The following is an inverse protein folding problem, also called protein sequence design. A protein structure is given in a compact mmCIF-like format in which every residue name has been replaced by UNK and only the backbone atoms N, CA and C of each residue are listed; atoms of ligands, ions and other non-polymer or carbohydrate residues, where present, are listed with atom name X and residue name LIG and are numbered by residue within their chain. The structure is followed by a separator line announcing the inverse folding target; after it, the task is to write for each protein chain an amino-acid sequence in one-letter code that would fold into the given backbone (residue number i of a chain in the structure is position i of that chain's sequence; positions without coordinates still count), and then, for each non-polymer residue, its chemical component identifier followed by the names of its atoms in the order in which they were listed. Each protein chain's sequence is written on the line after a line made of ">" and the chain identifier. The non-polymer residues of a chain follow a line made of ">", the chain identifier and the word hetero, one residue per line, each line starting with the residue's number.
data_IF_903517196270
#
_entry.id   IF_903517196270
#
_cell.length_a   1.000
_cell.length_b   1.000
_cell.length_c   1.000
_cell.angle_alpha   90.00
_cell.angle_beta   90.00
_cell.angle_gamma   90.00
#
_symmetry.space_group_name_H-M   'P 1'
#
loop_
_entity.id
_entity.type
_entity.pdbx_description
1 polymer ?
#
# COMPACT_ATOMS: atom_id res chain seq x y z
N UNK A 1 -12.21 11.68 -6.38
CA UNK A 1 -10.45 10.95 -5.61
C UNK A 1 -9.79 11.74 -6.41
N UNK A 2 -8.91 11.68 -5.72
CA UNK A 2 -7.46 12.17 -6.04
C UNK A 2 -6.46 10.90 -6.35
N UNK A 3 -5.57 10.96 -6.94
CA UNK A 3 -4.51 9.95 -7.08
C UNK A 3 -4.11 9.34 -6.29
N UNK A 4 -3.79 10.04 -5.29
CA UNK A 4 -3.06 9.59 -4.25
C UNK A 4 -3.98 8.58 -3.05
N UNK A 5 -5.35 8.64 -3.18
CA UNK A 5 -6.65 8.09 -2.31
C UNK A 5 -7.07 6.81 -3.33
N UNK A 6 -7.13 7.13 -5.06
CA UNK A 6 -7.27 6.03 -6.04
C UNK A 6 -6.02 4.99 -5.73
N UNK A 7 -5.16 4.91 -5.75
CA UNK A 7 -3.65 4.15 -5.06
C UNK A 7 -3.79 3.88 -4.26
N UNK A 8 -4.13 4.31 -3.74
CA UNK A 8 -4.09 3.52 -1.57
C UNK A 8 -5.48 2.84 -1.65
N UNK A 9 -6.33 3.18 -2.27
CA UNK A 9 -7.47 2.30 -2.38
C UNK A 9 -6.73 0.99 -3.50
N UNK A 10 -6.73 0.72 -4.26
CA UNK A 10 -6.33 -0.09 -5.08
C UNK A 10 -5.28 -1.05 -4.50
N UNK A 11 -4.14 -0.52 -4.13
CA UNK A 11 -3.18 -1.49 -3.33
C UNK A 11 -3.54 -1.93 -2.12
N UNK A 12 -4.81 -1.51 -1.28
CA UNK A 12 -5.08 -2.18 0.10
C UNK A 12 -5.60 -3.32 -0.84
N UNK A 13 -6.85 -3.21 -2.12
CA UNK A 13 -7.43 -3.94 -2.58
C UNK A 13 -6.37 -5.36 -3.22
N UNK A 14 -5.36 -4.80 -3.03
CA UNK A 14 -4.25 -5.68 -4.39
C UNK A 14 -3.66 -6.88 -3.00
N UNK A 15 -3.53 -6.14 -1.93
CA UNK A 15 -2.74 -6.53 -0.84
C UNK A 15 -3.72 -7.53 -0.36
N UNK A 16 -5.29 -7.39 0.07
CA UNK A 16 -6.26 -7.90 0.62
C UNK A 16 -6.35 -9.45 -0.47
N UNK A 17 -6.34 -9.11 -1.50
CA UNK A 17 -6.94 -10.44 -3.12
C UNK A 17 -5.60 -11.28 -2.76
N UNK A 18 -4.35 -10.97 -2.27
CA UNK A 18 -3.34 -11.71 -2.02
C UNK A 18 -3.09 -12.30 -1.16
N UNK A 19 -4.09 -11.94 -0.23
CA UNK A 19 -4.33 -12.94 0.97
C UNK A 19 -3.71 -12.44 2.45
N UNK A 20 -4.04 -11.17 3.04
CA UNK A 20 -4.08 -10.78 3.79
C UNK A 20 -4.79 -11.12 5.07
N UNK A 21 -4.63 -11.32 5.94
CA UNK A 21 -5.70 -12.19 7.13
C UNK A 21 -5.90 -11.20 8.38
N UNK A 22 -5.00 -9.99 8.25
CA UNK A 22 -5.18 -9.11 9.22
C UNK A 22 -5.33 -7.70 8.31
N UNK A 23 -6.18 -6.62 9.40
CA UNK A 23 -6.68 -5.53 8.59
C UNK A 23 -6.14 -4.58 7.86
N UNK A 24 -5.88 -4.72 6.66
CA UNK A 24 -5.03 -3.85 5.45
C UNK A 24 -5.97 -2.10 5.75
N UNK A 25 -5.21 -1.00 6.32
CA UNK A 25 -5.67 0.37 6.76
C UNK A 25 -4.60 1.24 5.94
N UNK A 26 -5.36 2.52 5.98
CA UNK A 26 -4.73 3.49 5.65
C UNK A 26 -4.81 4.51 6.58
N UNK A 27 -4.37 6.08 6.83
CA UNK A 27 -5.17 6.62 7.73
C UNK A 27 -5.35 7.87 6.48
N UNK A 28 -5.43 7.79 5.69
CA UNK A 28 -5.73 8.76 4.29
C UNK A 28 -7.53 8.38 4.08
N UNK A 29 -7.50 7.24 3.74
CA UNK A 29 -9.00 6.86 3.79
C UNK A 29 -10.12 6.70 5.09
N UNK A 30 -9.65 7.12 5.88
CA UNK A 30 -9.91 6.82 7.32
C UNK A 30 -10.21 8.31 7.41
N UNK A 31 -9.58 8.88 7.14
CA UNK A 31 -9.53 10.64 7.28
C UNK A 31 -10.58 11.11 6.87
N UNK A 32 -10.64 10.49 5.14
CA UNK A 32 -11.94 10.98 3.83
C UNK A 32 -12.93 10.28 4.09
N UNK A 33 -13.14 9.29 5.34
CA UNK A 33 -14.46 8.43 5.51
C UNK A 33 -15.04 8.99 6.44
N UNK A 34 -14.30 9.93 7.45
CA UNK A 34 -14.67 10.64 8.75
C UNK A 34 -14.15 9.53 9.44
N UNK A 35 -13.87 8.71 9.50
CA UNK A 35 -13.81 7.42 10.46
C UNK A 35 -12.58 7.43 11.47
N UNK A 36 -12.49 7.82 12.77
CA UNK A 36 -11.53 7.62 13.15
C UNK A 36 -11.37 5.71 14.04
N UNK A 37 -10.70 5.00 13.26
CA UNK A 37 -10.24 3.82 13.74
C UNK A 37 -9.05 3.79 14.42
N UNK A 38 -8.37 3.21 15.90
CA UNK A 38 -7.94 2.97 16.41
C UNK A 38 -6.60 2.40 15.70
N UNK A 39 -5.70 2.34 15.69
CA UNK A 39 -4.66 1.51 15.11
C UNK A 39 -4.47 -0.34 15.46
N UNK A 40 -4.46 -1.02 14.63
CA UNK A 40 -4.55 -2.59 15.16
C UNK A 40 -3.54 -3.05 15.87
N UNK A 41 -3.80 -3.81 16.60
CA UNK A 41 -2.25 -4.10 17.50
C UNK A 41 -1.50 -4.94 16.28
N UNK A 42 -2.13 -5.56 15.29
CA UNK A 42 -2.19 -6.21 14.43
C UNK A 42 -2.18 -5.91 12.82
N UNK A 43 -1.70 -5.20 11.89
CA UNK A 43 -2.47 -4.77 10.65
C UNK A 43 -1.03 -4.54 9.52
N UNK A 44 -1.53 -3.54 8.48
CA UNK A 44 -0.54 -3.79 7.13
C UNK A 44 -0.97 -1.88 7.10
N UNK A 45 -0.14 -1.06 7.54
CA UNK A 45 -0.77 0.43 7.44
C UNK A 45 0.25 0.35 6.02
N UNK A 46 -0.97 0.94 4.97
CA UNK A 46 -0.64 1.86 3.80
C UNK A 46 -0.17 3.78 3.54
N UNK A 47 0.63 3.59 2.93
CA UNK A 47 1.03 5.20 3.01
C UNK A 47 1.60 5.55 1.93
N UNK A 48 0.84 6.54 1.29
CA UNK A 48 1.12 7.19 -0.02
C UNK A 48 1.34 8.45 0.10
N UNK A 49 2.64 9.29 -0.68
CA UNK A 49 2.66 10.36 -0.78
C UNK A 49 3.24 10.52 -1.92
N UNK A 50 3.03 11.88 -2.52
CA UNK A 50 3.34 12.61 -3.61
C UNK A 50 4.70 13.13 -3.63
N UNK A 51 5.69 12.64 -4.02
CA UNK A 51 6.93 13.12 -3.36
C UNK A 51 7.67 13.90 -4.66
N UNK A 52 6.93 13.75 -6.34
CA UNK A 52 7.70 15.12 -6.89
C UNK A 52 6.17 15.19 -7.96
N UNK A 53 6.50 16.55 -8.45
CA UNK A 53 5.92 16.37 -9.97
C UNK A 53 7.07 16.43 -10.71
N UNK A 54 7.15 15.97 -11.74
CA UNK A 54 8.24 16.13 -12.93
C UNK A 54 8.13 17.11 -14.05
N UNK A 55 6.86 17.42 -14.56
CA UNK A 55 6.92 18.99 -15.25
C UNK A 55 5.32 19.36 -15.13
N UNK A 56 5.75 20.47 -14.86
CA UNK A 56 4.30 21.50 -14.81
C UNK A 56 2.98 21.74 -15.72
N UNK A 57 4.15 21.32 -17.15
CA UNK A 57 2.99 21.54 -18.58
C UNK A 57 2.25 19.82 -18.40
N UNK A 58 3.32 19.18 -18.01
CA UNK A 58 2.35 17.63 -17.89
C UNK A 58 2.20 17.07 -16.52
N UNK A 59 1.38 17.08 -16.29
CA UNK A 59 1.31 16.19 -14.44
C UNK A 59 1.59 14.60 -14.73
N UNK A 60 2.83 14.83 -14.31
CA UNK A 60 3.51 13.74 -14.17
C UNK A 60 4.13 13.36 -12.74
N UNK A 61 3.59 12.67 -12.04
CA UNK A 61 3.77 12.16 -10.59
C UNK A 61 4.27 11.33 -10.10
N UNK A 62 5.36 11.65 -9.59
CA UNK A 62 5.80 10.32 -8.56
C UNK A 62 5.43 10.03 -7.32
N UNK A 63 5.02 9.03 -6.90
CA UNK A 63 4.48 8.61 -5.44
C UNK A 63 5.50 7.85 -5.17
N UNK A 64 6.04 8.02 -3.46
CA UNK A 64 6.46 7.03 -2.54
C UNK A 64 5.60 6.23 -1.93
N UNK A 65 5.25 5.12 -2.01
CA UNK A 65 4.96 3.91 -1.15
C UNK A 65 5.14 3.16 -0.23
N UNK A 66 4.63 2.89 0.85
CA UNK A 66 4.71 2.27 2.00
C UNK A 66 4.04 1.63 2.81
N UNK A 67 4.29 -0.19 3.02
CA UNK A 67 3.21 -0.92 3.32
C UNK A 67 4.21 -1.36 4.38
N UNK A 68 3.35 -1.01 5.75
CA UNK A 68 4.25 -1.37 7.39
C UNK A 68 3.11 -2.30 8.04
N UNK A 69 4.08 -3.98 7.89
CA UNK A 69 3.49 -4.66 8.56
C UNK A 69 4.04 -5.19 9.85
N UNK A 70 2.91 -4.78 10.81
CA UNK A 70 3.04 -5.23 12.22
C UNK A 70 1.78 -6.10 13.10
N UNK A 71 2.62 -7.01 14.01
CA UNK A 71 2.14 -8.26 14.26
C UNK A 71 2.47 -8.09 15.34
N UNK A 72 1.37 -8.21 16.30
CA UNK A 72 1.51 -8.42 17.97
C UNK A 72 2.38 -9.92 18.36
N UNK A 73 2.71 -10.17 19.22
CA UNK A 73 3.35 -11.05 19.60
C UNK A 73 1.75 -12.06 20.13
N UNK A 74 1.39 -11.59 20.95
CA UNK A 74 0.38 -11.89 21.61
C UNK A 74 -1.02 -12.29 20.65
N UNK A 75 -0.65 -12.06 19.28
CA UNK A 75 -1.64 -12.46 18.16
C UNK A 75 -1.01 -13.37 17.26
N UNK A 76 0.09 -13.94 17.65
CA UNK A 76 0.94 -14.69 16.99
C UNK A 76 2.40 -15.08 17.38
N UNK A 77 2.29 -16.26 18.37
CA UNK A 77 3.71 -16.70 18.94
C UNK A 77 4.28 -17.21 18.43
N UNK A 78 4.02 -18.37 17.21
CA UNK A 78 4.67 -18.65 16.47
C UNK A 78 5.49 -17.70 14.93
N UNK A 79 5.33 -17.23 14.94
CA UNK A 79 5.18 -15.93 13.61
C UNK A 79 4.98 -16.57 12.42
N UNK A 80 3.70 -17.20 12.51
CA UNK A 80 2.89 -17.76 11.39
C UNK A 80 2.21 -16.52 10.13
N UNK A 81 1.49 -16.04 11.68
CA UNK A 81 0.43 -15.17 11.18
C UNK A 81 1.20 -13.14 9.93
N UNK A 82 2.67 -13.28 10.98
CA UNK A 82 3.50 -12.41 10.24
C UNK A 82 3.77 -12.95 9.12
N UNK A 83 4.02 -13.88 9.01
CA UNK A 83 4.66 -14.60 7.93
C UNK A 83 3.87 -15.01 6.28
N UNK A 84 2.49 -14.94 6.91
CA UNK A 84 1.39 -15.44 5.88
C UNK A 84 0.99 -13.88 5.29
N UNK A 85 1.13 -12.64 5.94
CA UNK A 85 0.93 -11.12 5.99
C UNK A 85 1.82 -10.70 4.68
N UNK A 86 3.04 -11.07 5.42
CA UNK A 86 4.36 -10.90 4.59
C UNK A 86 4.44 -11.32 3.13
N UNK A 87 4.13 -12.07 2.86
CA UNK A 87 3.83 -13.31 2.01
C UNK A 87 3.09 -12.44 0.99
N UNK A 88 1.80 -12.02 1.52
CA UNK A 88 0.76 -11.08 0.94
C UNK A 88 0.96 -9.92 0.58
N UNK A 89 1.46 -9.61 1.25
CA UNK A 89 2.41 -7.88 0.52
C UNK A 89 3.29 -8.02 -0.65
N UNK A 90 4.25 -8.90 -0.13
CA UNK A 90 5.24 -9.55 -0.95
C UNK A 90 5.07 -9.92 -2.67
N UNK A 91 4.07 -10.83 -2.84
CA UNK A 91 3.02 -11.26 -3.54
C UNK A 91 2.36 -10.03 -4.15
N UNK A 92 1.26 -9.01 -3.61
CA UNK A 92 1.07 -8.20 -4.37
C UNK A 92 2.25 -6.96 -5.06
N UNK A 93 2.88 -6.81 -4.58
CA UNK A 93 4.08 -5.83 -4.57
C UNK A 93 4.88 -6.50 -5.87
N UNK A 94 5.17 -7.49 -6.09
CA UNK A 94 6.18 -8.25 -6.80
C UNK A 94 5.37 -8.21 -8.09
N UNK A 95 3.88 -8.70 -8.20
CA UNK A 95 3.38 -8.45 -9.27
C UNK A 95 2.74 -7.14 -10.29
N UNK A 96 2.82 -6.62 -9.23
CA UNK A 96 2.83 -4.89 -9.66
C UNK A 96 4.10 -4.73 -10.27
N UNK A 97 5.00 -5.17 -10.19
CA UNK A 97 6.41 -4.46 -10.11
C UNK A 97 6.80 -5.51 -11.78
N UNK A 98 5.90 -6.17 -11.82
CA UNK A 98 6.08 -7.07 -13.63
C UNK A 98 5.37 -6.57 -14.58
N UNK A 99 6.10 -6.28 -15.73
CA UNK A 99 5.13 -5.79 -17.16
C UNK A 99 4.60 -4.85 -16.40
N UNK A 100 3.54 -4.75 -17.18
CA UNK A 100 2.58 -3.51 -17.41
C UNK A 100 1.70 -3.78 -15.92
N UNK A 101 1.25 -4.81 -15.42
CA UNK A 101 0.47 -5.05 -13.95
C UNK A 101 0.21 -3.99 -13.29
N UNK A 102 0.97 -2.81 -12.87
CA UNK A 102 0.81 -1.65 -12.32
C UNK A 102 -0.18 -0.58 -13.28
N UNK A 103 -0.38 -0.91 -13.85
CA UNK A 103 -1.57 -0.21 -14.76
C UNK A 103 -2.85 -0.36 -14.30
N UNK A 104 -2.99 -1.66 -13.65
CA UNK A 104 -4.35 -1.74 -12.62
C UNK A 104 -4.09 -0.95 -11.72
N UNK A 105 -3.17 0.26 -11.62
CA UNK A 105 -3.70 0.87 -10.20
C UNK A 105 -4.19 2.31 -10.65
N UNK A 106 -4.17 2.60 -11.82
CA UNK A 106 -5.02 4.03 -12.71
C UNK A 106 -6.43 3.42 -12.52
N UNK A 107 -7.01 4.80 -12.70
CA UNK A 107 -8.66 4.96 -13.19
C UNK A 107 -9.13 3.97 -14.35
N UNK A 108 -8.51 3.47 -14.65
CA UNK A 108 -9.14 2.99 -16.55
C UNK A 108 -10.54 2.18 -15.65
N UNK A 109 -11.76 2.34 -16.12
CA UNK A 109 -13.07 1.52 -16.63
C UNK A 109 -12.95 0.90 -14.58
N UNK A 110 -12.92 1.44 -13.33
CA UNK A 110 -13.11 1.22 -12.19
C UNK A 110 -14.20 1.40 -11.66
N UNK A 111 -14.74 0.85 -10.91
CA UNK A 111 -15.84 1.57 -10.14
C UNK A 111 -15.64 2.53 -9.33
N UNK A 112 -14.23 2.33 -8.83
CA UNK A 112 -13.66 3.14 -7.57
C UNK A 112 -13.79 4.57 -8.19
N UNK A 113 -13.35 4.76 -9.50
CA UNK A 113 -12.94 5.55 -10.05
C UNK A 113 -13.62 6.75 -9.91
N UNK A 114 -15.52 6.95 -9.49
CA UNK A 114 -16.32 7.50 -9.32
C UNK A 114 -17.25 8.49 -10.46
N UNK A 115 -16.40 7.71 -11.57
CA UNK A 115 -17.10 8.58 -12.56
C UNK A 115 -16.43 9.62 -13.19
N UNK A 116 -15.52 10.17 -12.44
CA UNK A 116 -14.74 11.48 -12.76
C UNK A 116 -14.22 11.52 -13.86
N UNK A 117 -14.10 12.94 -14.75
CA UNK A 117 -13.19 13.41 -15.55
C UNK A 117 -11.75 13.28 -15.78
N UNK A 118 -11.19 12.75 -14.45
CA UNK A 118 -9.48 12.86 -14.13
C UNK A 118 -9.45 11.28 -14.24
N UNK A 119 -9.17 10.98 -15.54
CA UNK A 119 -8.30 9.67 -15.94
C UNK A 119 -6.71 9.61 -15.37
N UNK A 120 -6.35 9.00 -14.32
CA UNK A 120 -4.90 8.99 -14.34
C UNK A 120 -4.46 7.41 -14.49
N UNK A 121 -3.51 7.47 -15.48
CA UNK A 121 -2.21 6.67 -15.57
C UNK A 121 -1.71 6.20 -15.07
N UNK A 122 -1.40 5.13 -14.18
CA UNK A 122 0.06 4.68 -13.49
C UNK A 122 0.97 3.89 -14.95
N UNK A 123 2.45 4.22 -15.20
CA UNK A 123 3.12 4.00 -15.98
C UNK A 123 4.30 3.17 -15.25
N UNK A 124 4.69 3.16 -14.10
CA UNK A 124 5.79 2.68 -13.64
C UNK A 124 5.40 1.71 -12.17
N UNK A 125 6.05 1.01 -11.89
CA UNK A 125 6.05 0.81 -10.02
C UNK A 125 7.12 -0.27 -9.96
N UNK A 126 8.29 0.30 -9.14
CA UNK A 126 9.38 0.13 -8.91
C UNK A 126 9.39 -0.44 -7.13
N UNK A 127 9.95 -1.82 -7.18
CA UNK A 127 10.26 -1.83 -5.71
C UNK A 127 11.30 -1.62 -5.17
N UNK A 128 11.28 -0.99 -4.31
CA UNK A 128 12.53 -1.36 -3.67
C UNK A 128 12.77 -2.12 -2.74
N UNK A 129 13.89 -2.93 -2.74
CA UNK A 129 14.55 -3.91 -1.46
C UNK A 129 14.05 -3.92 -0.30
N UNK A 130 13.04 -3.97 0.07
CA UNK A 130 12.55 -3.90 1.58
C UNK A 130 13.96 -4.54 2.75
N UNK A 131 14.01 -4.08 3.10
CA UNK A 131 15.00 -4.47 4.47
C UNK A 131 14.18 -6.16 4.95
N UNK A 132 15.49 -6.60 4.83
CA UNK A 132 15.19 -8.42 5.46
C UNK A 132 13.92 -8.34 6.80
N UNK A 133 12.83 -8.85 6.79
CA UNK A 133 11.90 -8.48 8.10
C UNK A 133 12.82 -8.84 9.33
N UNK A 134 12.37 -7.61 9.98
CA UNK A 134 13.39 -7.14 11.16
C UNK A 134 12.61 -7.53 12.47
N UNK A 135 12.69 -9.03 13.19
CA UNK A 135 11.50 -9.15 14.23
C UNK A 135 12.20 -8.21 15.65
N UNK A 136 11.85 -6.94 15.14
CA UNK A 136 12.07 -6.37 16.68
C UNK A 136 10.82 -6.42 17.77
N UNK A 137 11.77 -6.56 18.79
CA UNK A 137 10.71 -7.08 20.76
C UNK A 137 10.97 -5.38 20.89
N UNK A 138 9.66 -5.06 20.99
CA UNK A 138 9.53 -3.84 21.92
C UNK A 138 9.58 -4.23 23.34
N UNK A 139 9.56 -3.26 24.59
CA UNK A 139 9.70 -3.53 25.48
C UNK A 139 8.98 -3.80 26.24
N UNK A 140 7.33 -3.96 25.56
CA UNK A 140 6.05 -3.90 25.77
C UNK A 140 5.54 -4.88 25.38
N UNK A 141 5.95 -5.91 24.95
CA UNK A 141 5.49 -7.00 24.77
C UNK A 141 5.52 -7.61 23.46
N UNK A 142 6.40 -7.25 22.57
CA UNK A 142 7.11 -7.58 21.65
C UNK A 142 5.66 -7.49 20.44
N UNK A 143 6.64 -7.18 19.52
CA UNK A 143 5.59 -7.20 17.85
C UNK A 143 7.17 -7.80 16.68
N UNK A 144 6.80 -8.10 16.01
CA UNK A 144 6.70 -8.51 14.58
C UNK A 144 6.90 -7.37 13.57
N UNK A 145 7.75 -6.80 13.15
CA UNK A 145 7.81 -5.69 12.42
C UNK A 145 8.71 -5.44 11.26
N UNK A 146 7.67 -5.20 9.56
CA UNK A 146 8.95 -4.99 8.68
C UNK A 146 8.42 -4.04 7.35
N UNK A 147 8.85 -3.29 6.59
CA UNK A 147 8.41 -2.42 5.44
C UNK A 147 8.51 -2.74 4.33
N UNK A 148 7.25 -2.80 3.48
CA UNK A 148 8.11 -2.64 1.81
C UNK A 148 7.97 -1.33 1.76
N UNK A 149 8.68 -1.06 0.34
CA UNK A 149 8.82 0.63 -0.24
C UNK A 149 8.40 -0.14 -1.47
N UNK A 150 8.39 1.27 -2.49
CA UNK A 150 7.71 1.22 -3.88
C UNK A 150 7.48 2.68 -4.52
N UNK A 151 8.21 2.78 -5.30
CA UNK A 151 7.74 4.03 -6.34
C UNK A 151 7.15 3.93 -7.37
N UNK A 152 6.18 4.73 -7.43
CA UNK A 152 4.94 4.96 -8.59
C UNK A 152 4.91 5.80 -9.01
N UNK A 153 5.09 5.81 -10.71
CA UNK A 153 5.14 7.15 -11.89
C UNK A 153 3.91 6.92 -11.85
N UNK A 154 3.47 8.06 -12.73
CA UNK A 154 1.54 8.02 -13.48
C UNK A 154 1.62 9.44 -13.92
N UNK A 155 0.24 9.80 -14.58
CA UNK A 155 0.29 11.06 -15.57
C UNK A 155 -1.41 11.25 -14.99
N UNK A 156 -1.93 12.42 -14.63
CA UNK A 156 -3.43 12.49 -15.14
C UNK A 156 -3.62 12.86 -16.60
N UNK A 157 -4.50 12.73 -17.22
CA UNK A 157 -4.99 13.27 -18.02
C UNK A 157 -5.90 14.91 -18.47
#
# INVERSE_FOLDING_TARGET
>A
MTPAELITRKLKQAIEAAGATIPVYSLLLEALEGERHETPSSGIGIKVHVSGQLDESIPHYTFDVKAGLAVSIDDDKGGWLFKENYDAIWAAFDNLARGDNCTALGDEDDELADGAAHVFAVDGFQLEKGDEPDYQTDENGGSWSTSFAATITGRAN
#
